data_IF_386131631029
#
_entry.id   IF_386131631029
#
_cell.length_a   1.000
_cell.length_b   1.000
_cell.length_c   1.000
_cell.angle_alpha   90.00
_cell.angle_beta   90.00
_cell.angle_gamma   90.00
#
_symmetry.space_group_name_H-M   'P 1'
#
loop_
_entity.id
_entity.type
_entity.pdbx_description
1 polymer ?
#
# COMPACT_ATOMS: atom_id res chain seq x y z
N UNK A 1 -22.28 94.00 8.94
CA UNK A 1 -21.77 93.11 8.24
C UNK A 1 -23.07 92.17 8.55
N UNK A 2 -23.49 91.95 6.91
CA UNK A 2 -24.89 90.85 7.40
C UNK A 2 -24.86 89.78 8.25
N UNK A 3 -25.82 89.36 8.61
CA UNK A 3 -26.34 87.88 9.31
C UNK A 3 -25.81 86.96 8.56
N UNK A 4 -26.07 86.47 7.73
CA UNK A 4 -25.96 85.28 6.08
C UNK A 4 -23.95 85.60 6.47
N UNK A 5 -23.34 86.04 6.73
CA UNK A 5 -21.58 86.55 6.82
C UNK A 5 -21.50 85.69 7.93
N UNK A 6 -21.94 85.66 9.33
CA UNK A 6 -21.91 85.37 10.51
C UNK A 6 -22.08 84.33 10.73
N UNK A 7 -22.76 83.89 10.22
CA UNK A 7 -23.69 82.29 9.93
C UNK A 7 -22.70 81.53 9.22
N UNK A 8 -22.02 81.91 8.24
CA UNK A 8 -21.25 80.84 6.78
C UNK A 8 -19.66 80.98 7.55
N UNK A 9 -19.41 81.82 8.09
CA UNK A 9 -18.10 81.76 9.20
C UNK A 9 -18.00 80.26 10.53
N UNK A 10 -19.46 80.79 11.31
CA UNK A 10 -19.67 79.83 12.52
C UNK A 10 -19.59 78.38 11.93
N UNK A 11 -20.48 78.09 10.84
CA UNK A 11 -20.71 76.63 9.93
C UNK A 11 -19.32 76.30 9.29
N UNK A 12 -18.49 76.95 9.16
CA UNK A 12 -16.85 76.68 8.85
C UNK A 12 -16.38 76.34 9.46
N UNK A 13 -16.39 77.07 10.94
CA UNK A 13 -15.76 76.54 12.08
C UNK A 13 -15.78 75.52 13.51
N UNK A 14 -17.33 75.47 12.90
CA UNK A 14 -18.02 73.75 13.24
C UNK A 14 -17.08 72.78 12.44
N UNK A 15 -17.45 73.22 11.66
CA UNK A 15 -16.95 72.25 10.49
C UNK A 15 -15.09 71.50 10.75
N UNK A 16 -14.20 72.84 11.00
CA UNK A 16 -12.90 72.40 10.85
C UNK A 16 -12.94 71.79 12.20
N UNK A 17 -13.88 71.68 13.46
CA UNK A 17 -13.72 70.97 14.75
C UNK A 17 -13.95 69.66 14.77
N UNK A 18 -15.25 69.62 13.77
CA UNK A 18 -15.31 68.21 13.50
C UNK A 18 -14.50 67.41 13.08
N UNK A 19 -13.92 67.64 11.58
CA UNK A 19 -12.67 67.28 10.56
C UNK A 19 -11.64 66.84 11.84
N UNK A 20 -11.11 67.94 12.69
CA UNK A 20 -9.82 67.62 13.68
C UNK A 20 -10.36 66.30 14.74
N UNK A 21 -11.87 66.40 15.13
CA UNK A 21 -11.92 65.38 15.95
C UNK A 21 -11.75 64.47 15.65
N UNK A 22 -12.51 64.30 14.65
CA UNK A 22 -12.57 62.67 13.84
C UNK A 22 -10.86 62.25 13.40
N UNK A 23 -10.57 63.31 12.98
CA UNK A 23 -8.83 63.00 12.70
C UNK A 23 -7.89 62.15 13.99
N UNK A 24 -8.42 62.59 15.39
CA UNK A 24 -7.74 61.82 16.86
C UNK A 24 -8.90 60.85 17.15
N UNK A 25 -9.94 60.56 16.66
CA UNK A 25 -10.58 59.41 16.57
C UNK A 25 -10.31 58.42 15.87
N UNK A 26 -9.68 58.98 15.10
CA UNK A 26 -8.50 57.42 13.85
C UNK A 26 -7.54 57.30 14.71
N UNK A 27 -7.08 58.03 14.94
CA UNK A 27 -5.12 58.27 15.81
C UNK A 27 -5.65 57.46 16.91
N UNK A 28 -6.55 57.45 17.75
CA UNK A 28 -6.74 56.70 18.81
C UNK A 28 -7.27 55.08 18.51
N UNK A 29 -7.78 55.02 17.44
CA UNK A 29 -8.36 53.58 16.94
C UNK A 29 -7.24 52.96 15.90
N UNK A 30 -6.29 53.40 15.76
CA UNK A 30 -4.88 52.38 15.53
C UNK A 30 -3.87 52.43 16.42
N UNK A 31 -3.64 53.00 17.74
CA UNK A 31 -3.51 53.08 18.55
C UNK A 31 -3.48 51.39 19.09
N UNK A 32 -5.07 51.80 19.64
CA UNK A 32 -5.75 50.37 19.93
C UNK A 32 -5.46 49.23 19.01
N UNK A 33 -5.83 49.45 17.97
CA UNK A 33 -5.47 48.29 17.01
C UNK A 33 -4.05 47.59 17.29
N UNK A 34 -3.33 48.39 16.90
CA UNK A 34 -1.55 48.10 17.34
C UNK A 34 -1.11 47.53 18.94
N UNK A 35 -1.90 47.84 19.83
CA UNK A 35 -1.87 47.60 21.00
C UNK A 35 -2.65 45.94 21.31
N UNK A 36 -3.29 45.84 20.85
CA UNK A 36 -4.60 44.59 20.50
C UNK A 36 -3.43 43.82 19.67
N UNK A 37 -2.51 43.92 18.88
CA UNK A 37 -1.94 43.03 17.79
C UNK A 37 -0.26 42.67 18.72
N UNK A 38 -0.16 43.44 19.94
CA UNK A 38 0.92 43.41 20.36
C UNK A 38 0.45 42.47 21.54
N UNK A 39 -0.57 42.89 22.23
CA UNK A 39 -1.40 41.58 23.66
C UNK A 39 -1.47 40.38 22.25
N UNK A 40 -1.87 40.30 21.47
CA UNK A 40 -1.86 38.83 20.90
C UNK A 40 -0.68 38.41 20.67
N UNK A 41 0.18 38.89 20.40
CA UNK A 41 1.52 38.62 19.69
C UNK A 41 2.32 37.70 21.31
N UNK A 42 2.06 38.80 22.60
CA UNK A 42 2.18 38.19 23.86
C UNK A 42 2.13 36.90 24.25
N UNK A 43 0.48 37.05 23.73
CA UNK A 43 -0.19 35.86 24.46
C UNK A 43 0.01 34.65 23.24
N UNK A 44 0.24 34.76 22.57
CA UNK A 44 0.65 33.90 21.59
C UNK A 44 2.43 33.36 21.58
N UNK A 45 3.16 33.95 22.05
CA UNK A 45 4.78 33.92 22.61
C UNK A 45 4.66 32.84 23.90
N UNK A 46 3.63 33.55 24.72
CA UNK A 46 3.48 32.73 26.42
C UNK A 46 2.76 30.98 26.04
N UNK A 47 2.16 31.08 25.50
CA UNK A 47 1.40 29.82 25.12
C UNK A 47 2.59 28.87 24.10
N UNK A 48 3.16 29.34 23.34
CA UNK A 48 4.35 28.97 22.93
C UNK A 48 5.29 28.12 24.29
N UNK A 49 5.69 29.15 24.79
CA UNK A 49 6.78 28.84 26.25
C UNK A 49 5.99 27.83 26.89
N UNK A 50 4.58 27.68 26.99
CA UNK A 50 4.15 26.84 28.27
C UNK A 50 3.74 25.39 27.18
N UNK A 51 3.32 25.66 25.71
CA UNK A 51 3.72 24.35 24.88
C UNK A 51 4.77 23.94 24.94
N UNK A 52 5.74 24.36 24.87
CA UNK A 52 7.25 24.04 24.89
C UNK A 52 7.65 23.40 25.99
N UNK A 53 7.62 23.52 27.31
CA UNK A 53 8.04 22.69 28.50
C UNK A 53 6.94 21.78 28.56
N UNK A 54 5.64 21.82 28.10
CA UNK A 54 4.97 20.40 28.25
C UNK A 54 5.99 19.45 27.00
N UNK A 55 5.99 19.42 26.22
CA UNK A 55 6.59 19.33 25.08
C UNK A 55 7.70 18.55 25.48
N UNK A 56 8.75 19.44 26.19
CA UNK A 56 9.89 18.74 26.83
C UNK A 56 9.69 17.74 27.34
N UNK A 57 8.51 17.76 28.71
CA UNK A 57 8.17 16.73 29.71
C UNK A 57 7.93 15.64 29.27
N UNK A 58 7.17 15.89 28.08
CA UNK A 58 6.57 14.59 27.08
C UNK A 58 7.43 13.92 26.49
N UNK A 59 8.56 14.72 26.20
CA UNK A 59 9.47 14.19 25.51
C UNK A 59 10.47 13.46 26.19
N UNK A 60 11.19 13.68 27.50
CA UNK A 60 11.34 13.06 28.28
C UNK A 60 10.57 11.77 29.03
N UNK A 61 9.19 11.84 29.35
CA UNK A 61 8.39 11.09 29.28
C UNK A 61 8.35 9.90 27.81
N UNK A 62 8.19 9.81 27.23
CA UNK A 62 8.05 9.43 26.19
C UNK A 62 9.58 8.76 25.94
N UNK A 63 10.44 9.13 25.96
CA UNK A 63 12.17 8.77 25.91
C UNK A 63 12.10 7.85 26.84
N UNK A 64 11.92 8.10 28.35
CA UNK A 64 12.01 7.14 29.49
C UNK A 64 11.27 5.77 29.38
N UNK A 65 9.74 5.71 28.67
CA UNK A 65 9.50 4.41 28.09
C UNK A 65 9.53 4.20 27.15
N UNK A 66 9.90 4.43 25.87
CA UNK A 66 11.05 3.95 24.98
C UNK A 66 11.88 2.96 25.20
N UNK A 67 12.55 4.06 26.44
CA UNK A 67 14.19 3.12 26.68
C UNK A 67 13.89 2.01 27.62
N UNK A 68 12.20 2.05 28.49
CA UNK A 68 12.11 0.73 29.05
C UNK A 68 11.58 -0.44 28.69
N UNK A 69 10.94 0.01 27.65
CA UNK A 69 10.64 -1.03 26.04
C UNK A 69 11.40 -1.42 25.35
N UNK A 70 12.14 -0.81 24.87
CA UNK A 70 13.55 -0.99 24.62
C UNK A 70 14.30 -1.96 25.25
N UNK A 71 14.46 -2.04 26.77
CA UNK A 71 15.37 -2.56 27.47
C UNK A 71 14.39 -4.00 27.85
N UNK A 72 13.39 -4.12 28.03
CA UNK A 72 12.43 -5.32 28.55
C UNK A 72 12.05 -6.29 26.80
N UNK A 73 11.89 -5.64 25.57
CA UNK A 73 12.28 -6.40 24.32
C UNK A 73 13.68 -6.77 24.31
N UNK A 74 14.60 -5.95 24.38
CA UNK A 74 15.62 -6.81 24.74
C UNK A 74 15.64 -7.89 25.16
N UNK A 75 15.17 -7.70 26.52
CA UNK A 75 15.72 -8.83 27.31
C UNK A 75 14.89 -10.35 26.62
N UNK A 76 13.71 -9.60 26.60
CA UNK A 76 12.82 -10.69 25.84
C UNK A 76 13.75 -11.37 24.60
N UNK A 77 14.14 -11.01 23.67
CA UNK A 77 14.55 -11.38 22.29
C UNK A 77 15.42 -12.08 22.88
N UNK A 78 16.48 -11.37 23.90
CA UNK A 78 17.74 -12.52 24.09
C UNK A 78 17.34 -13.40 24.48
N UNK A 79 15.80 -13.97 25.56
CA UNK A 79 15.68 -14.85 25.88
C UNK A 79 14.72 -15.95 25.01
N UNK A 80 14.32 -15.41 24.27
CA UNK A 80 13.69 -16.22 23.10
C UNK A 80 14.64 -16.69 22.27
N UNK A 81 16.07 -16.02 21.51
CA UNK A 81 17.14 -16.99 21.22
C UNK A 81 18.43 -17.74 22.02
N UNK A 82 18.05 -17.51 22.99
CA UNK A 82 18.62 -18.88 23.87
C UNK A 82 18.01 -19.56 24.14
N UNK A 83 16.74 -19.65 23.86
CA UNK A 83 15.77 -21.09 24.04
C UNK A 83 15.38 -21.57 22.77
N UNK A 84 15.80 -20.90 22.03
CA UNK A 84 15.22 -21.13 20.38
C UNK A 84 15.92 -22.11 19.37
N UNK A 85 15.71 -22.35 18.47
CA UNK A 85 16.77 -22.98 17.35
C UNK A 85 16.62 -21.74 16.40
N UNK A 86 17.21 -21.47 15.71
CA UNK A 86 17.58 -20.21 14.66
C UNK A 86 17.48 -20.98 13.52
N UNK A 87 16.43 -20.59 12.21
CA UNK A 87 16.60 -20.82 10.90
C UNK A 87 16.98 -19.79 10.18
N UNK A 88 18.16 -19.62 9.52
CA UNK A 88 18.38 -18.87 8.49
C UNK A 88 17.78 -18.97 7.34
N UNK A 89 17.82 -17.38 6.69
CA UNK A 89 16.80 -17.29 5.22
C UNK A 89 17.11 -18.09 3.95
N UNK A 90 18.43 -18.87 4.21
CA UNK A 90 18.99 -19.39 2.94
C UNK A 90 18.34 -20.91 3.08
N UNK A 91 17.51 -21.57 4.55
CA UNK A 91 17.55 -22.75 4.86
C UNK A 91 16.01 -23.37 3.32
N UNK A 92 16.61 -24.13 2.61
CA UNK A 92 16.02 -24.82 1.63
C UNK A 92 14.98 -25.43 1.22
N UNK A 93 14.38 -25.71 2.97
CA UNK A 93 12.82 -25.98 2.87
C UNK A 93 11.73 -24.75 3.54
N UNK A 94 12.45 -23.42 3.64
CA UNK A 94 11.70 -22.12 3.35
C UNK A 94 11.24 -21.39 2.07
N UNK A 95 9.96 -21.68 1.38
CA UNK A 95 8.90 -21.88 0.26
C UNK A 95 9.26 -19.58 0.34
N UNK A 96 9.51 -19.14 -0.55
CA UNK A 96 9.67 -17.67 -0.73
C UNK A 96 8.18 -17.60 -1.97
N UNK A 97 7.50 -16.70 -1.84
CA UNK A 97 6.39 -15.90 -2.14
C UNK A 97 6.81 -15.05 -2.63
N UNK A 98 6.32 -14.30 -3.78
CA UNK A 98 6.51 -13.08 -4.45
C UNK A 98 8.33 -13.35 -5.31
N UNK A 99 8.45 -11.79 -5.52
CA UNK A 99 9.51 -11.85 -6.02
C UNK A 99 10.18 -11.22 -4.79
N UNK A 100 11.25 -12.04 -4.12
CA UNK A 100 11.71 -11.82 -3.10
C UNK A 100 13.30 -11.43 -3.54
N UNK A 101 14.33 -10.53 -2.83
CA UNK A 101 15.99 -10.35 -3.37
C UNK A 101 16.84 -10.82 -1.80
N UNK A 102 17.49 -12.03 -2.22
CA UNK A 102 18.14 -12.88 -1.64
C UNK A 102 19.46 -12.16 -1.49
N UNK A 103 19.98 -11.35 -0.49
CA UNK A 103 21.33 -10.96 0.10
C UNK A 103 22.03 -11.85 0.55
N UNK A 104 23.26 -12.41 -0.24
CA UNK A 104 24.36 -13.16 0.57
C UNK A 104 23.67 -14.58 1.27
N UNK A 105 22.79 -14.69 1.20
CA UNK A 105 21.76 -15.86 1.49
C UNK A 105 21.27 -16.06 3.60
N UNK A 106 21.66 -14.54 3.57
CA UNK A 106 21.31 -14.82 5.56
C UNK A 106 20.67 -13.64 5.53
N UNK A 107 19.49 -12.94 4.55
CA UNK A 107 18.84 -12.02 4.49
C UNK A 107 17.83 -12.19 3.27
N UNK A 108 16.86 -11.81 3.07
CA UNK A 108 15.94 -11.78 2.16
C UNK A 108 14.98 -10.56 1.82
N UNK A 109 14.94 -10.17 1.06
CA UNK A 109 14.01 -8.84 1.09
C UNK A 109 12.55 -8.91 0.50
N UNK A 110 11.07 -8.49 1.17
CA UNK A 110 10.37 -8.58 0.62
C UNK A 110 9.68 -7.12 0.16
N UNK A 111 9.23 -6.68 -0.36
CA UNK A 111 8.64 -5.56 -1.33
C UNK A 111 7.61 -5.45 -1.37
N UNK A 112 6.42 -7.15 -2.00
CA UNK A 112 5.34 -6.65 -2.89
C UNK A 112 4.29 -7.68 -1.85
N UNK A 113 2.96 -6.41 -2.81
CA UNK A 113 2.33 -6.91 -1.80
C UNK A 113 1.81 -9.19 -1.91
N UNK A 114 1.40 -9.61 -0.84
CA UNK A 114 1.31 -11.31 -0.77
C UNK A 114 2.20 -12.08 -1.04
N UNK A 115 3.71 -11.23 -0.95
CA UNK A 115 5.12 -11.91 -0.85
C UNK A 115 5.84 -12.24 0.54
N UNK A 116 6.25 -13.32 0.57
CA UNK A 116 6.50 -13.74 2.18
C UNK A 116 6.71 -15.15 2.55
N UNK A 117 6.58 -15.91 3.48
CA UNK A 117 7.38 -17.65 3.34
C UNK A 117 6.08 -18.19 3.75
N UNK A 118 6.35 -19.71 3.38
CA UNK A 118 6.03 -20.35 4.12
C UNK A 118 6.64 -21.56 4.76
N UNK A 119 6.49 -22.19 5.23
CA UNK A 119 7.51 -23.13 6.48
C UNK A 119 6.53 -24.59 6.93
N UNK A 120 7.44 -25.39 6.97
CA UNK A 120 6.73 -26.51 7.80
C UNK A 120 7.62 -26.84 8.67
N UNK A 121 7.33 -26.66 10.07
CA UNK A 121 8.00 -26.74 11.17
C UNK A 121 7.63 -27.81 12.16
N UNK A 122 7.91 -28.87 12.69
CA UNK A 122 7.91 -29.95 13.93
C UNK A 122 8.16 -29.08 15.45
N UNK A 123 7.14 -28.90 16.00
CA UNK A 123 7.33 -28.36 17.82
C UNK A 123 5.96 -28.15 17.63
N UNK A 124 6.04 -26.90 18.70
CA UNK A 124 4.80 -26.27 19.79
C UNK A 124 4.86 -24.76 19.45
N UNK A 125 6.03 -24.25 19.20
CA UNK A 125 6.43 -22.84 18.91
C UNK A 125 7.13 -22.37 17.58
N UNK A 126 6.45 -21.19 17.37
CA UNK A 126 7.10 -20.17 16.06
C UNK A 126 7.40 -19.32 16.30
N UNK A 127 8.27 -18.12 15.70
CA UNK A 127 8.76 -17.08 16.01
C UNK A 127 9.24 -16.31 14.36
N UNK A 128 9.57 -15.40 13.96
CA UNK A 128 9.72 -14.53 13.50
C UNK A 128 10.59 -13.36 13.22
N UNK A 129 11.44 -13.30 12.63
CA UNK A 129 12.24 -12.36 12.70
C UNK A 129 12.10 -11.70 11.76
N UNK A 130 12.02 -10.11 11.62
CA UNK A 130 11.78 -8.94 10.70
C UNK A 130 12.40 -7.81 11.22
N UNK A 131 13.09 -7.49 10.13
CA UNK A 131 13.95 -5.85 10.09
C UNK A 131 12.94 -5.20 9.28
N UNK A 132 11.74 -4.44 9.33
CA UNK A 132 10.87 -3.74 9.06
C UNK A 132 11.90 -1.91 8.77
N UNK A 133 11.67 -1.42 7.72
CA UNK A 133 12.22 -0.52 7.15
C UNK A 133 12.07 0.97 7.96
N UNK A 134 10.79 0.80 7.94
CA UNK A 134 9.84 2.05 8.44
C UNK A 134 8.81 1.94 9.67
N UNK A 135 8.54 0.57 9.81
CA UNK A 135 7.29 0.39 10.28
C UNK A 135 5.98 0.44 10.03
N UNK A 136 6.41 0.39 8.38
CA UNK A 136 4.03 0.81 8.14
C UNK A 136 3.92 -0.31 7.00
N UNK A 137 4.58 -1.73 7.79
CA UNK A 137 3.92 -2.65 7.22
C UNK A 137 3.78 -3.58 7.80
N UNK A 138 2.59 -4.12 7.51
CA UNK A 138 1.35 -5.60 8.22
C UNK A 138 1.55 -6.60 7.13
N UNK A 139 1.72 -7.57 8.22
CA UNK A 139 1.66 -8.81 7.98
C UNK A 139 0.72 -10.23 8.61
N UNK A 140 -0.04 -10.77 7.40
CA UNK A 140 -0.91 -12.11 8.42
C UNK A 140 -0.02 -13.44 8.25
N UNK A 141 -0.03 -13.70 9.65
CA UNK A 141 0.52 -15.05 9.96
C UNK A 141 -0.18 -16.31 10.26
N UNK A 142 -0.17 -17.14 9.31
CA UNK A 142 -1.39 -18.16 9.40
C UNK A 142 -1.03 -19.77 9.32
N UNK A 143 -1.54 -19.90 10.69
CA UNK A 143 -1.21 -21.32 11.14
C UNK A 143 -2.08 -22.67 10.73
N UNK A 144 -1.35 -23.31 10.31
CA UNK A 144 -2.55 -24.72 9.56
C UNK A 144 -3.33 -24.36 8.64
N UNK A 145 -3.20 -23.50 7.85
CA UNK A 145 -4.08 -22.71 6.88
C UNK A 145 -5.44 -22.52 7.58
N UNK A 146 -5.57 -21.82 8.87
CA UNK A 146 -6.47 -21.58 9.44
C UNK A 146 -6.76 -19.81 9.14
N UNK A 147 -7.05 -19.44 8.60
CA UNK A 147 -7.12 -18.05 8.12
C UNK A 147 -7.79 -16.63 8.80
N UNK A 148 -9.04 -17.80 9.26
CA UNK A 148 -9.71 -17.12 10.32
C UNK A 148 -9.30 -16.71 11.79
N UNK A 149 -7.88 -17.48 11.92
CA UNK A 149 -7.14 -17.14 13.14
C UNK A 149 -5.96 -16.70 13.37
N UNK A 150 -6.19 -15.87 11.97
CA UNK A 150 -4.59 -15.11 11.47
C UNK A 150 -4.07 -14.19 12.55
N UNK A 151 -3.26 -14.50 12.23
CA UNK A 151 -2.59 -13.33 13.84
C UNK A 151 -1.88 -12.36 12.62
N UNK A 152 -1.92 -10.60 13.08
CA UNK A 152 -1.84 -9.80 12.20
C UNK A 152 -0.83 -9.07 13.03
N UNK A 153 0.57 -8.99 12.42
CA UNK A 153 2.11 -8.36 12.48
C UNK A 153 1.57 -6.85 12.17
N UNK A 154 1.90 -5.88 13.31
CA UNK A 154 1.99 -4.27 12.76
C UNK A 154 3.17 -4.40 13.08
N UNK A 155 4.33 -3.81 12.03
CA UNK A 155 5.99 -3.94 12.17
C UNK A 155 6.28 -2.86 13.01
N UNK A 156 6.83 -3.15 13.70
CA UNK A 156 8.13 -1.57 13.82
C UNK A 156 8.70 -2.16 13.63
N UNK A 157 9.13 -0.04 13.36
CA UNK A 157 10.85 -0.01 12.57
C UNK A 157 11.90 -0.94 13.38
N UNK A 158 12.77 -1.27 12.29
CA UNK A 158 14.08 -1.90 12.97
C UNK A 158 13.96 -3.31 12.83
N UNK A 159 14.73 -3.85 13.32
CA UNK A 159 14.68 -6.10 13.32
C UNK A 159 13.86 -5.88 15.19
N UNK A 160 12.87 -6.67 14.73
CA UNK A 160 11.81 -7.62 15.64
C UNK A 160 11.93 -8.70 15.74
N UNK A 161 11.31 -9.51 16.80
CA UNK A 161 11.15 -11.10 16.66
C UNK A 161 9.67 -10.49 17.38
N UNK A 162 8.64 -11.69 16.07
CA UNK A 162 7.45 -12.19 16.45
C UNK A 162 6.87 -13.42 16.95
N UNK A 163 6.58 -13.61 18.14
CA UNK A 163 5.70 -14.89 18.48
C UNK A 163 4.68 -14.62 17.82
N UNK A 164 4.43 -15.71 16.89
CA UNK A 164 3.31 -16.03 16.65
C UNK A 164 2.60 -17.50 17.16
N UNK A 165 3.06 -18.56 17.35
CA UNK A 165 2.68 -19.14 18.41
C UNK A 165 3.45 -19.96 19.37
N UNK A 166 3.40 -20.19 20.24
CA UNK A 166 3.70 -20.78 21.64
C UNK A 166 3.20 -21.94 22.38
N UNK A 167 2.20 -22.55 22.10
CA UNK A 167 1.23 -23.74 22.61
C UNK A 167 0.51 -24.55 21.64
N UNK A 168 1.30 -24.85 20.65
CA UNK A 168 0.93 -25.68 19.31
C UNK A 168 0.69 -27.16 20.31
N UNK A 169 -0.33 -28.02 20.08
CA UNK A 169 -0.09 -29.30 19.81
C UNK A 169 1.22 -29.76 19.63
N UNK A 170 1.93 -31.00 19.93
CA UNK A 170 2.90 -31.86 19.47
C UNK A 170 2.79 -31.99 18.18
N UNK A 171 3.64 -31.79 16.86
CA UNK A 171 3.40 -31.91 15.52
C UNK A 171 4.13 -31.36 14.61
N UNK A 172 3.56 -31.57 13.20
CA UNK A 172 4.18 -30.74 12.01
C UNK A 172 2.92 -29.56 12.20
N UNK A 173 3.48 -28.36 11.95
CA UNK A 173 2.60 -27.20 11.25
C UNK A 173 3.10 -26.82 10.26
N UNK A 174 2.25 -25.87 9.45
CA UNK A 174 2.92 -24.74 8.25
C UNK A 174 2.69 -23.40 8.99
N UNK A 175 3.32 -22.55 8.91
CA UNK A 175 3.37 -21.15 8.95
C UNK A 175 3.46 -20.84 7.51
N UNK A 176 2.20 -19.88 7.35
CA UNK A 176 2.15 -18.56 5.93
C UNK A 176 2.45 -17.59 6.31
N UNK A 177 3.52 -16.73 6.08
CA UNK A 177 3.33 -15.26 6.29
C UNK A 177 2.99 -14.54 4.98
N UNK A 178 2.51 -13.67 5.27
CA UNK A 178 2.45 -12.55 3.62
C UNK A 178 2.17 -11.20 4.01
N UNK A 179 2.71 -10.48 3.42
CA UNK A 179 2.62 -8.87 3.58
C UNK A 179 1.29 -8.80 3.15
N UNK A 180 1.01 -8.00 3.69
CA UNK A 180 -0.85 -7.31 3.26
C UNK A 180 -0.52 -5.57 2.52
N UNK A 181 0.31 -5.22 3.70
CA UNK A 181 1.05 -3.85 2.10
C UNK A 181 1.30 -3.81 1.24
N UNK A 182 1.26 -2.85 0.12
CA UNK A 182 1.92 -2.87 -1.45
C UNK A 182 3.45 -1.99 -1.41
N UNK A 183 3.61 -2.30 -2.82
CA UNK A 183 5.11 -1.65 -3.07
C UNK A 183 5.15 -0.19 -2.77
N UNK A 184 4.90 0.82 -2.29
CA UNK A 184 4.40 2.23 -2.12
C UNK A 184 4.92 2.01 -0.23
N UNK A 185 4.50 1.21 0.58
CA UNK A 185 5.45 0.90 1.37
C UNK A 185 6.88 0.71 1.47
N UNK A 186 7.89 0.39 2.08
CA UNK A 186 9.30 0.84 2.01
C UNK A 186 9.16 -0.93 2.37
N UNK A 187 10.40 -1.39 2.32
CA UNK A 187 10.46 -3.12 2.42
C UNK A 187 10.58 -3.87 4.21
N UNK A 188 10.61 -5.32 3.66
CA UNK A 188 11.38 -5.48 4.75
C UNK A 188 11.97 -6.56 5.01
N UNK A 189 13.04 -6.38 5.87
CA UNK A 189 14.26 -7.66 5.53
C UNK A 189 13.59 -9.16 6.18
N UNK A 190 13.58 -9.85 5.84
CA UNK A 190 13.70 -11.43 6.96
C UNK A 190 14.52 -11.74 7.19
N UNK A 191 14.96 -12.15 8.64
CA UNK A 191 16.17 -12.32 8.98
C UNK A 191 16.33 -14.09 9.61
N UNK A 192 14.97 -14.41 9.47
CA UNK A 192 14.94 -15.92 9.71
C UNK A 192 13.61 -16.40 10.66
N UNK A 193 13.74 -17.67 11.65
CA UNK A 193 12.49 -18.00 12.36
C UNK A 193 13.18 -18.40 13.19
N UNK A 194 12.73 -18.48 14.47
CA UNK A 194 13.08 -19.24 15.57
C UNK A 194 11.97 -20.24 16.12
N UNK A 195 12.06 -21.32 16.26
CA UNK A 195 11.26 -22.79 16.78
C UNK A 195 11.73 -23.33 17.86
N UNK A 196 11.00 -24.22 18.34
CA UNK A 196 11.59 -25.07 19.66
C UNK A 196 13.26 -25.15 19.53
N UNK A 197 13.49 -25.44 20.60
CA UNK A 197 15.11 -26.56 20.85
C UNK A 197 15.11 -27.46 20.10
N UNK A 198 16.06 -27.46 19.26
CA UNK A 198 16.15 -29.27 18.64
C UNK A 198 15.13 -29.59 17.53
N UNK A 199 14.35 -28.54 17.34
CA UNK A 199 13.12 -28.77 16.24
C UNK A 199 13.91 -28.26 15.12
N UNK A 200 12.94 -28.83 14.16
CA UNK A 200 13.57 -28.53 12.53
C UNK A 200 12.31 -28.22 11.85
N UNK A 201 12.58 -27.11 10.62
CA UNK A 201 12.06 -27.02 9.25
C UNK A 201 11.85 -28.08 8.65
N UNK A 202 11.11 -28.80 8.14
CA UNK A 202 10.66 -30.26 6.84
C UNK A 202 10.71 -29.81 5.94
N UNK A 203 10.71 -30.66 4.70
CA UNK A 203 10.65 -30.57 3.72
C UNK A 203 8.47 -30.18 3.20
N UNK A 204 8.53 -29.41 2.31
CA UNK A 204 7.36 -28.81 2.07
C UNK A 204 6.51 -29.94 2.02
N UNK A 205 5.39 -29.88 2.51
CA UNK A 205 4.49 -31.04 2.10
C UNK A 205 3.40 -31.02 0.84
N UNK A 206 3.51 -29.78 0.42
CA UNK A 206 2.84 -29.75 -0.87
C UNK A 206 3.98 -28.43 -2.00
N UNK A 207 3.38 -28.58 -3.17
CA UNK A 207 4.04 -27.61 -4.48
C UNK A 207 2.48 -27.04 -5.11
N UNK A 208 2.97 -26.04 -5.39
CA UNK A 208 1.86 -25.29 -6.77
C UNK A 208 2.28 -25.26 -7.55
N UNK A 209 2.27 -26.39 -8.80
CA UNK A 209 2.50 -26.41 -10.13
C UNK A 209 1.96 -25.48 -10.79
N UNK A 210 0.65 -24.77 -11.05
CA UNK A 210 -0.25 -23.42 -11.65
C UNK A 210 0.67 -22.51 -10.92
N UNK A 211 1.05 -21.43 -11.58
CA UNK A 211 2.01 -19.81 -11.23
C UNK A 211 0.97 -19.01 -12.11
N UNK A 212 0.58 -18.12 -11.27
CA UNK A 212 -0.38 -16.92 -11.60
C UNK A 212 -0.03 -15.70 -10.96
N UNK A 213 0.40 -14.47 -11.85
CA UNK A 213 1.36 -13.04 -11.81
C UNK A 213 0.29 -12.14 -12.02
N UNK A 214 -0.08 -11.24 -11.00
CA UNK A 214 -0.84 -10.00 -11.02
C UNK A 214 -0.55 -8.72 -11.42
N UNK A 215 -0.82 -8.18 -12.31
CA UNK A 215 -0.08 -6.83 -12.35
C UNK A 215 -1.19 -6.04 -12.55
N UNK A 216 -1.02 -4.64 -11.22
CA UNK A 216 -1.69 -3.64 -11.16
C UNK A 216 -1.93 -2.66 -9.86
N UNK A 217 -2.89 -2.25 -9.72
CA UNK A 217 -3.10 -0.92 -8.82
C UNK A 217 -3.15 -1.27 -7.18
N UNK A 218 -3.76 -0.22 -6.59
CA UNK A 218 -4.66 -0.26 -5.46
C UNK A 218 -5.67 -1.31 -5.09
N UNK A 219 -6.14 -1.61 -6.33
CA UNK A 219 -7.31 -2.12 -5.80
C UNK A 219 -6.80 -4.16 -6.32
N UNK A 220 -5.77 -4.08 -7.10
CA UNK A 220 -4.99 -5.43 -7.01
C UNK A 220 -4.16 -5.54 -6.04
N UNK A 221 -3.70 -4.90 -5.48
CA UNK A 221 -2.64 -4.60 -3.83
C UNK A 221 -3.26 -4.78 -2.68
N UNK A 222 -5.08 -4.54 -2.84
CA UNK A 222 -5.72 -5.06 -1.40
C UNK A 222 -5.69 -3.41 -0.55
N UNK A 223 -5.49 -1.98 -1.02
CA UNK A 223 -5.69 -0.65 0.00
C UNK A 223 -6.91 -0.74 -0.03
N UNK A 224 -7.18 -0.19 1.70
CA UNK A 224 -8.50 -0.34 2.29
C UNK A 224 -9.41 -0.98 2.28
N UNK A 225 -9.16 -2.53 1.82
CA UNK A 225 -10.11 -3.60 1.25
C UNK A 225 -10.97 -3.79 2.79
N UNK A 226 -10.50 -3.50 4.19
CA UNK A 226 -11.25 -4.00 5.36
C UNK A 226 -12.14 -2.65 5.58
N UNK A 227 -11.52 -1.29 4.71
CA UNK A 227 -12.54 -0.52 4.97
C UNK A 227 -13.74 0.14 5.10
N UNK A 228 -14.90 -0.65 5.53
CA UNK A 228 -16.46 -0.67 5.52
C UNK A 228 -16.59 0.75 5.20
N UNK A 229 -16.30 1.89 5.93
CA UNK A 229 -16.48 3.27 5.67
C UNK A 229 -15.69 3.94 4.97
N UNK A 230 -14.97 3.35 3.72
CA UNK A 230 -14.08 4.07 2.67
C UNK A 230 -13.66 5.57 2.94
N UNK A 231 -13.53 5.81 4.30
CA UNK A 231 -12.96 6.74 3.97
C UNK A 231 -11.63 6.58 4.62
N UNK A 232 -10.84 5.70 5.26
CA UNK A 232 -9.26 5.67 6.26
C UNK A 232 -8.43 4.92 4.98
N UNK A 233 -8.77 5.58 3.73
CA UNK A 233 -7.95 5.16 2.61
C UNK A 233 -6.35 5.05 3.10
N UNK A 234 -5.97 5.92 3.86
CA UNK A 234 -4.57 5.95 4.12
C UNK A 234 -3.82 5.14 5.06
N UNK A 235 -5.09 4.51 5.73
CA UNK A 235 -4.38 3.68 7.14
C UNK A 235 -4.56 2.42 6.51
N UNK A 236 -3.03 1.61 6.70
CA UNK A 236 -2.47 1.10 6.05
C UNK A 236 -3.24 -0.31 7.07
N UNK A 237 -3.38 -0.17 7.97
CA UNK A 237 -4.16 -1.45 9.35
C UNK A 237 -5.15 -2.06 8.38
N UNK A 238 -5.79 -1.06 7.66
CA UNK A 238 -7.03 -1.59 6.63
C UNK A 238 -6.49 -2.07 4.94
N UNK A 239 -5.41 -2.31 4.95
CA UNK A 239 -4.72 -2.79 3.25
C UNK A 239 -4.92 -4.20 4.26
N UNK A 240 -5.25 -4.72 3.00
CA UNK A 240 -4.92 -6.56 3.45
C UNK A 240 -4.67 -7.45 1.84
N UNK A 241 -4.03 -7.35 1.24
CA UNK A 241 -3.95 -8.45 -0.15
C UNK A 241 -4.17 -9.71 0.36
N UNK A 242 -4.24 -10.13 1.12
CA UNK A 242 -5.23 -11.73 1.36
C UNK A 242 -6.41 -12.05 0.87
N UNK A 243 -6.97 -10.67 1.27
CA UNK A 243 -8.65 -10.57 0.83
C UNK A 243 -8.95 -10.00 -0.31
N UNK A 244 -7.81 -9.74 -1.92
CA UNK A 244 -7.92 -9.41 -3.19
C UNK A 244 -8.72 -10.25 -4.37
N UNK A 245 -9.14 -9.48 -4.68
CA UNK A 245 -9.67 -10.55 -5.99
C UNK A 245 -8.52 -11.47 -6.75
N UNK A 246 -7.36 -11.02 -6.23
CA UNK A 246 -6.21 -11.53 -7.42
C UNK A 246 -5.52 -12.62 -6.09
N UNK A 247 -5.78 -12.70 -5.02
CA UNK A 247 -5.02 -13.81 -3.84
C UNK A 247 -5.93 -14.65 -3.94
N UNK A 248 -7.41 -14.68 -3.70
CA UNK A 248 -8.38 -15.24 -3.86
C UNK A 248 -8.85 -16.17 -4.88
N UNK A 249 -8.15 -15.72 -6.02
CA UNK A 249 -8.75 -16.36 -7.40
C UNK A 249 -7.21 -17.18 -7.35
N UNK A 250 -5.66 -16.97 -6.80
CA UNK A 250 -4.84 -17.91 -6.75
C UNK A 250 -5.04 -18.89 -5.66
N UNK A 251 -5.50 -18.80 -4.71
CA UNK A 251 -6.57 -19.43 -3.88
C UNK A 251 -7.27 -20.62 -4.25
N UNK A 252 -8.20 -20.29 -4.75
CA UNK A 252 -9.14 -21.09 -5.23
C UNK A 252 -8.94 -21.77 -6.28
N UNK A 253 -7.73 -21.65 -7.70
CA UNK A 253 -6.73 -22.30 -7.94
C UNK A 253 -5.89 -23.41 -7.93
N UNK A 254 -5.49 -23.25 -6.55
CA UNK A 254 -4.51 -23.92 -6.27
C UNK A 254 -3.05 -23.10 -6.42
N UNK A 255 -2.73 -22.00 -6.81
CA UNK A 255 -1.86 -21.39 -8.08
C UNK A 255 -0.68 -20.58 -6.78
N UNK A 256 0.32 -20.81 -7.12
CA UNK A 256 1.58 -20.05 -6.43
C UNK A 256 1.25 -18.84 -7.43
N UNK A 257 1.66 -17.44 -6.26
CA UNK A 257 0.61 -16.41 -6.37
C UNK A 257 1.93 -15.13 -6.09
N UNK A 258 1.99 -14.18 -7.36
CA UNK A 258 2.86 -13.02 -7.41
C UNK A 258 1.73 -11.92 -7.57
N UNK A 259 1.98 -10.93 -6.97
CA UNK A 259 1.42 -9.52 -6.92
C UNK A 259 2.12 -8.36 -7.08
N UNK A 260 2.45 -7.90 -8.56
CA UNK A 260 3.39 -6.79 -9.26
C UNK A 260 2.07 -5.53 -8.91
N UNK A 261 1.97 -5.41 -8.14
CA UNK A 261 1.03 -4.10 -8.41
C UNK A 261 1.49 -2.68 -6.95
N UNK A 262 1.05 -1.46 -6.93
CA UNK A 262 1.64 -0.73 -6.26
C UNK A 262 0.13 0.28 -6.80
N UNK A 263 0.02 1.09 -5.13
CA UNK A 263 -0.80 1.75 -4.87
C UNK A 263 -0.42 3.21 -6.09
N UNK A 264 -1.95 3.60 -6.74
CA UNK A 264 -1.93 4.80 -7.94
C UNK A 264 -0.92 4.66 -8.89
N UNK A 265 -0.46 3.41 -9.29
CA UNK A 265 -0.16 3.37 -10.31
C UNK A 265 -0.89 3.18 -11.85
N UNK A 266 -0.40 3.73 -13.11
CA UNK A 266 -0.90 3.56 -13.61
C UNK A 266 -0.68 3.67 -15.28
N UNK A 267 -0.80 2.94 -16.41
CA UNK A 267 0.17 3.08 -17.46
C UNK A 267 0.76 4.09 -18.38
N UNK A 268 -0.03 5.03 -18.42
CA UNK A 268 0.24 6.45 -19.33
C UNK A 268 0.82 7.20 -17.99
N UNK A 269 0.15 7.18 -17.25
CA UNK A 269 0.16 8.23 -15.68
C UNK A 269 -0.16 7.79 -14.76
N UNK A 270 0.55 7.99 -13.95
CA UNK A 270 0.52 7.86 -11.81
C UNK A 270 -0.16 8.85 -11.02
N UNK A 271 0.47 8.76 -10.05
CA UNK A 271 0.15 9.53 -8.96
C UNK A 271 1.32 10.18 -8.92
N UNK A 272 2.27 9.91 -9.25
CA UNK A 272 3.80 9.51 -8.81
C UNK A 272 4.51 9.61 -10.36
N UNK A 273 5.87 10.26 -10.47
CA UNK A 273 6.33 9.59 -11.54
C UNK A 273 7.20 8.21 -11.62
N UNK A 274 6.60 7.47 -12.14
CA UNK A 274 6.70 6.08 -12.28
C UNK A 274 5.11 5.33 -12.56
N UNK A 275 5.33 4.50 -13.51
CA UNK A 275 4.31 3.79 -14.73
C UNK A 275 4.79 2.83 -14.52
N UNK A 276 3.57 1.55 -14.75
CA UNK A 276 3.44 0.46 -14.21
C UNK A 276 4.62 -0.62 -15.65
N UNK A 277 4.45 -0.29 -16.84
CA UNK A 277 5.78 0.06 -18.33
C UNK A 277 6.94 -0.05 -17.50
N UNK A 278 7.42 0.57 -16.17
CA UNK A 278 8.68 0.80 -15.78
C UNK A 278 9.13 -0.13 -14.50
N UNK A 279 7.69 -0.32 -14.24
CA UNK A 279 8.00 -1.31 -12.65
C UNK A 279 7.99 -2.58 -13.09
N UNK A 280 7.16 -2.94 -14.12
CA UNK A 280 6.87 -4.88 -13.88
C UNK A 280 7.73 -5.26 -14.05
N UNK A 281 9.45 -5.10 -13.94
CA UNK A 281 10.26 -6.01 -14.75
C UNK A 281 11.30 -5.76 -13.71
N UNK A 282 10.68 -4.79 -12.65
CA UNK A 282 12.00 -4.94 -11.23
C UNK A 282 11.73 -5.79 -9.98
N UNK A 283 12.86 -6.12 -9.79
CA UNK A 283 12.83 -7.54 -8.33
C UNK A 283 12.42 -6.24 -7.20
N UNK A 284 12.89 -4.99 -7.28
CA UNK A 284 12.82 -4.15 -6.44
C UNK A 284 12.31 -2.50 -7.00
N UNK A 285 10.96 -2.60 -6.34
CA UNK A 285 10.16 -1.50 -6.82
C UNK A 285 10.65 -0.18 -7.06
N UNK A 286 11.66 0.16 -5.83
CA UNK A 286 12.48 1.38 -5.80
C UNK A 286 13.47 1.74 -6.40
N UNK A 287 14.07 0.18 -6.87
CA UNK A 287 15.48 0.33 -8.02
C UNK A 287 15.15 0.09 -9.16
N UNK A 288 15.46 0.86 -10.18
CA UNK A 288 15.24 0.44 -11.66
C UNK A 288 16.48 -0.52 -11.70
N UNK A 289 17.36 -0.39 -11.07
CA UNK A 289 18.88 -1.21 -11.62
C UNK A 289 18.36 -2.71 -11.47
N UNK A 290 17.57 -3.18 -10.59
CA UNK A 290 17.01 -4.10 -9.74
C UNK A 290 16.02 -4.78 -10.68
N UNK A 291 16.37 -5.76 -11.53
CA UNK A 291 15.32 -6.40 -12.29
C UNK A 291 15.05 -7.85 -12.02
N UNK A 292 13.94 -7.83 -12.56
CA UNK A 292 13.27 -9.24 -11.44
C UNK A 292 14.22 -10.08 -12.70
N UNK A 293 14.61 -11.46 -12.06
CA UNK A 293 15.13 -12.39 -13.19
C UNK A 293 13.94 -13.67 -13.75
N UNK A 294 13.49 -13.00 -14.73
CA UNK A 294 12.09 -14.16 -15.40
C UNK A 294 12.33 -15.54 -15.32
N UNK A 295 13.55 -15.89 -15.67
CA UNK A 295 14.08 -17.50 -15.84
C UNK A 295 14.34 -18.64 -14.88
N UNK A 296 13.97 -17.65 -13.85
CA UNK A 296 13.46 -18.41 -12.57
C UNK A 296 12.22 -18.76 -11.79
N UNK A 297 11.20 -17.88 -12.61
CA UNK A 297 9.74 -18.37 -12.47
C UNK A 297 9.11 -17.83 -13.55
N UNK A 298 8.02 -18.56 -14.18
CA UNK A 298 7.17 -17.85 -14.95
C UNK A 298 5.87 -18.35 -15.24
N UNK A 299 4.93 -17.37 -15.30
CA UNK A 299 3.68 -17.27 -14.73
C UNK A 299 2.88 -18.57 -15.91
N UNK A 300 2.06 -19.45 -15.94
CA UNK A 300 1.59 -20.16 -16.57
C UNK A 300 -0.07 -18.83 -17.14
N UNK A 301 -0.15 -18.18 -16.05
CA UNK A 301 -1.21 -17.09 -16.06
C UNK A 301 -0.47 -15.59 -15.61
N UNK A 302 -1.10 -14.92 -16.34
CA UNK A 302 -0.82 -13.46 -16.32
C UNK A 302 -2.16 -12.78 -15.95
N UNK A 303 -2.74 -11.85 -15.41
CA UNK A 303 -3.78 -11.25 -14.99
C UNK A 303 -3.38 -9.29 -15.24
N UNK A 304 -3.93 -8.62 -15.62
CA UNK A 304 -3.82 -7.48 -15.99
C UNK A 304 -4.78 -6.39 -15.66
N UNK A 305 -4.77 -5.77 -14.22
CA UNK A 305 -5.82 -4.85 -14.39
C UNK A 305 -5.32 -3.63 -13.26
N UNK A 306 -5.27 -2.66 -14.54
CA UNK A 306 -4.80 -1.36 -14.88
C UNK A 306 -5.73 -0.66 -15.94
N UNK A 307 -5.16 0.90 -16.04
CA UNK A 307 -6.22 2.11 -16.47
C UNK A 307 -7.31 2.66 -15.90
N UNK A 308 -7.18 2.38 -14.00
CA UNK A 308 -7.98 3.20 -13.47
C UNK A 308 -7.55 4.21 -12.91
N UNK A 309 -6.09 4.48 -12.39
CA UNK A 309 -5.27 5.61 -12.75
C UNK A 309 -5.30 6.97 -13.76
N UNK A 310 -5.06 5.86 -14.64
CA UNK A 310 -5.09 6.82 -15.77
C UNK A 310 -6.47 7.45 -16.37
N UNK A 311 -7.90 6.53 -15.77
CA UNK A 311 -9.13 7.36 -16.54
C UNK A 311 -8.99 8.74 -15.23
N UNK A 312 -8.52 8.76 -14.00
CA UNK A 312 -8.64 9.93 -13.10
C UNK A 312 -7.74 10.65 -13.46
N UNK A 313 -6.47 10.69 -13.96
CA UNK A 313 -5.19 11.23 -14.24
C UNK A 313 -5.22 12.04 -15.83
N UNK A 314 -5.84 11.37 -17.06
CA UNK A 314 -4.94 11.94 -18.63
C UNK A 314 -5.04 12.69 -18.51
N UNK A 315 -6.32 13.66 -17.89
CA UNK A 315 -6.58 15.46 -18.51
C UNK A 315 -5.24 15.74 -17.80
N UNK A 316 -4.57 15.60 -16.82
CA UNK A 316 -3.10 15.75 -16.14
C UNK A 316 -1.75 16.09 -17.24
N UNK A 317 -2.22 14.98 -18.47
CA UNK A 317 -0.83 14.90 -19.55
C UNK A 317 -1.07 16.17 -20.67
N UNK A 318 0.19 16.93 -20.82
CA UNK A 318 0.22 17.81 -22.31
C UNK A 318 1.19 17.22 -23.22
N UNK A 319 0.46 16.65 -23.91
CA UNK A 319 -0.57 16.89 -25.03
C UNK A 319 -1.06 15.81 -23.87
N UNK A 320 -2.83 15.53 -23.67
CA UNK A 320 -3.37 14.68 -23.64
C UNK A 320 -3.49 13.58 -24.87
N UNK A 321 -3.53 12.78 -23.97
CA UNK A 321 -3.44 11.54 -25.20
C UNK A 321 -4.89 11.09 -26.16
N UNK A 322 -4.89 11.03 -27.27
CA UNK A 322 -5.99 10.40 -27.88
C UNK A 322 -6.41 9.15 -27.77
N UNK A 323 -7.88 8.70 -28.34
CA UNK A 323 -8.24 7.35 -27.90
C UNK A 323 -7.19 6.17 -28.47
N UNK A 324 -6.53 6.59 -29.47
CA UNK A 324 -6.02 5.58 -30.92
C UNK A 324 -4.23 5.70 -29.48
N UNK A 325 -3.95 6.96 -28.95
CA UNK A 325 -2.84 6.53 -28.31
C UNK A 325 -2.53 5.46 -26.69
N UNK A 326 -4.21 5.82 -25.83
CA UNK A 326 -4.62 5.41 -25.45
C UNK A 326 -4.43 3.40 -25.40
N UNK A 327 -4.94 3.20 -26.56
CA UNK A 327 -5.06 2.05 -26.65
C UNK A 327 -3.79 1.49 -26.91
N UNK A 328 -2.96 2.43 -27.82
CA UNK A 328 -1.65 1.86 -27.91
C UNK A 328 -0.88 1.62 -26.71
N UNK A 329 -0.83 2.12 -25.81
CA UNK A 329 -0.13 2.04 -24.52
C UNK A 329 -0.62 1.00 -23.91
N UNK A 330 -1.81 0.78 -23.62
CA UNK A 330 -2.08 -0.67 -23.56
C UNK A 330 -1.74 -1.71 -23.96
N UNK A 331 -1.58 -2.11 -25.69
CA UNK A 331 -1.35 -2.79 -26.32
C UNK A 331 -0.07 -2.94 -26.37
N UNK A 332 0.84 -1.65 -26.12
CA UNK A 332 2.12 -2.23 -25.81
C UNK A 332 2.99 -2.66 -24.66
N UNK A 333 2.30 -2.38 -23.79
CA UNK A 333 1.98 -2.76 -21.95
C UNK A 333 1.92 -4.51 -22.22
N UNK A 334 0.90 -5.08 -23.26
CA UNK A 334 0.44 -6.19 -22.98
C UNK A 334 1.84 -7.00 -24.02
N UNK A 335 1.56 -6.59 -24.75
CA UNK A 335 3.56 -6.87 -25.82
C UNK A 335 4.70 -7.14 -24.88
N UNK A 336 4.44 -6.40 -24.08
CA UNK A 336 5.98 -6.49 -22.82
C UNK A 336 5.95 -7.53 -22.05
N UNK A 337 4.42 -7.87 -21.52
CA UNK A 337 4.30 -9.13 -20.64
C UNK A 337 4.44 -10.19 -21.44
N UNK A 338 3.81 -10.30 -22.64
CA UNK A 338 4.17 -11.53 -23.88
C UNK A 338 5.38 -11.69 -24.13
N UNK A 339 6.21 -10.74 -24.18
CA UNK A 339 7.60 -11.19 -24.71
C UNK A 339 8.46 -11.53 -23.40
N UNK A 340 7.70 -11.77 -21.75
CA UNK A 340 8.43 -12.37 -20.59
C UNK A 340 8.05 -13.48 -20.39
N UNK A 341 6.63 -13.48 -20.62
CA UNK A 341 5.31 -14.79 -20.40
C UNK A 341 5.36 -15.08 -21.91
N UNK A 342 6.46 -15.44 -22.93
CA UNK A 342 5.76 -16.20 -24.33
C UNK A 342 4.23 -17.17 -24.20
N UNK A 343 4.44 -18.37 -23.37
CA UNK A 343 3.07 -18.99 -23.36
C UNK A 343 2.37 -18.84 -22.39
N UNK A 344 2.07 -18.10 -21.75
CA UNK A 344 1.58 -17.43 -20.93
C UNK A 344 -0.13 -17.00 -21.21
N UNK A 345 -1.20 -17.70 -20.70
CA UNK A 345 -2.62 -17.15 -20.88
C UNK A 345 -2.61 -15.70 -19.98
N UNK A 346 -3.03 -15.08 -20.80
CA UNK A 346 -3.06 -13.11 -20.63
C UNK A 346 -4.34 -12.92 -20.51
N UNK A 347 -4.57 -12.37 -19.19
CA UNK A 347 -6.29 -11.76 -19.27
C UNK A 347 -5.78 -10.53 -18.78
N UNK A 348 -6.71 -9.76 -19.58
CA UNK A 348 -6.95 -8.31 -19.29
C UNK A 348 -8.11 -7.42 -18.79
N UNK A 349 -7.83 -6.98 -17.71
CA UNK A 349 -9.31 -7.08 -17.31
C UNK A 349 -9.53 -5.40 -16.76
N UNK A 350 -10.69 -4.59 -16.55
CA UNK A 350 -9.96 -3.41 -15.45
C UNK A 350 -11.98 -3.14 -14.83
N UNK A 351 -11.39 -3.28 -13.72
CA UNK A 351 -12.05 -2.81 -12.77
C UNK A 351 -12.11 -3.20 -11.33
N UNK A 352 -12.99 -2.99 -10.43
CA UNK A 352 -14.07 -2.65 -10.64
C UNK A 352 -14.98 -1.56 -10.28
N UNK A 353 -13.86 -0.18 -10.32
CA UNK A 353 -14.01 0.70 -9.48
C UNK A 353 -14.50 1.97 -10.98
N UNK A 354 -14.75 2.86 -11.57
CA UNK A 354 -15.27 3.89 -12.17
C UNK A 354 -14.71 4.00 -13.92
N UNK A 355 -13.56 3.97 -13.71
CA UNK A 355 -13.02 3.50 -15.24
C UNK A 355 -14.15 2.12 -15.82
N UNK A 356 -14.76 1.47 -15.57
CA UNK A 356 -15.79 0.52 -15.85
C UNK A 356 -16.73 0.87 -15.41
N UNK A 357 -17.37 1.92 -14.90
CA UNK A 357 -18.39 2.67 -14.85
C UNK A 357 -19.34 2.26 -16.11
N UNK A 358 -20.77 2.34 -16.39
CA UNK A 358 -21.38 2.42 -17.16
C UNK A 358 -21.39 3.71 -18.63
N UNK A 359 -21.03 3.71 -19.18
CA UNK A 359 -20.83 4.19 -20.52
C UNK A 359 -18.94 4.85 -20.63
N UNK A 360 -18.44 4.43 -20.08
CA UNK A 360 -16.92 4.11 -19.62
C UNK A 360 -16.28 3.93 -20.69
N UNK A 361 -15.40 4.74 -21.44
CA UNK A 361 -14.56 4.52 -22.73
C UNK A 361 -13.55 3.71 -22.28
N UNK A 362 -12.84 3.69 -20.99
CA UNK A 362 -11.97 3.02 -20.66
C UNK A 362 -11.80 1.77 -20.87
N UNK A 363 -12.97 0.89 -20.70
CA UNK A 363 -12.72 -1.23 -21.01
C UNK A 363 -12.72 -0.82 -22.16
N UNK A 364 -13.72 -0.45 -23.13
CA UNK A 364 -13.39 -0.20 -24.77
C UNK A 364 -11.90 0.02 -25.19
N UNK A 365 -10.97 0.72 -24.44
CA UNK A 365 -9.84 0.74 -25.10
C UNK A 365 -9.11 -0.60 -24.42
N UNK A 366 -9.37 -1.55 -23.19
CA UNK A 366 -8.41 -2.44 -23.34
C UNK A 366 -8.99 -3.97 -24.39
N UNK A 367 -10.42 -3.51 -24.34
CA UNK A 367 -11.02 -4.77 -25.29
C UNK A 367 -10.47 -4.63 -27.01
N UNK A 368 -10.30 -3.02 -27.02
CA UNK A 368 -9.67 -2.80 -28.51
C UNK A 368 -8.22 -3.04 -28.87
N UNK A 369 -7.31 -3.03 -27.71
CA UNK A 369 -5.87 -3.29 -27.85
C UNK A 369 -5.54 -4.87 -27.34
N UNK A 370 -7.34 -5.78 -26.71
CA UNK A 370 -7.04 -7.16 -26.85
C UNK A 370 -7.01 -7.68 -28.21
N UNK A 371 -8.43 -6.70 -29.19
CA UNK A 371 -8.60 -7.27 -30.35
C UNK A 371 -7.26 -7.27 -31.22
N UNK A 372 -6.82 -6.12 -31.36
CA UNK A 372 -5.82 -5.77 -32.11
C UNK A 372 -4.70 -6.73 -32.17
N UNK A 373 -4.23 -7.37 -30.57
CA UNK A 373 -3.50 -8.38 -30.76
C UNK A 373 -3.15 -9.36 -31.64
N UNK A 374 -4.57 -9.51 -31.42
CA UNK A 374 -5.20 -10.95 -32.30
C UNK A 374 -4.55 -12.37 -32.12
N UNK A 375 -3.92 -12.44 -30.55
CA UNK A 375 -3.24 -13.55 -29.94
C UNK A 375 -4.18 -14.41 -29.41
N UNK A 376 -4.52 -15.58 -29.44
CA UNK A 376 -5.26 -16.34 -29.47
C UNK A 376 -5.13 -16.89 -27.30
N UNK A 377 -4.27 -16.69 -26.88
CA UNK A 377 -3.89 -16.88 -25.79
C UNK A 377 -4.18 -15.44 -24.46
N UNK A 378 -4.53 -14.33 -25.31
CA UNK A 378 -4.57 -13.25 -24.81
C UNK A 378 -6.45 -12.87 -24.74
N UNK A 379 -6.94 -12.50 -23.68
CA UNK A 379 -8.10 -12.04 -23.44
C UNK A 379 -8.92 -11.37 -22.61
N UNK A 380 -9.88 -10.26 -23.33
CA UNK A 380 -10.33 -8.93 -22.32
C UNK A 380 -11.44 -10.05 -20.97
N UNK A 381 -11.60 -9.70 -19.96
CA UNK A 381 -12.45 -10.42 -19.35
C UNK A 381 -12.82 -9.05 -18.68
N UNK A 382 -14.48 -8.77 -18.83
CA UNK A 382 -14.93 -7.03 -17.65
C UNK A 382 -15.77 -7.37 -16.53
N UNK A 383 -15.33 -6.53 -15.84
CA UNK A 383 -15.73 -6.76 -14.31
C UNK A 383 -16.88 -5.64 -14.39
N UNK A 384 -17.73 -6.03 -13.50
CA UNK A 384 -19.12 -5.23 -13.24
C UNK A 384 -18.29 -3.91 -12.34
N UNK A 385 -18.99 -2.96 -12.46
CA UNK A 385 -18.76 -1.21 -11.96
C UNK A 385 -19.28 -1.80 -10.42
N UNK A 386 -18.48 -1.67 -9.72
CA UNK A 386 -19.06 -1.44 -8.04
C UNK A 386 -20.48 -0.81 -7.77
N UNK A 387 -20.00 0.54 -8.24
CA UNK A 387 -21.51 1.36 -7.55
C UNK A 387 -21.02 1.63 -6.49
N UNK A 388 -20.11 1.59 -5.64
CA UNK A 388 -20.22 2.41 -4.14
C UNK A 388 -18.87 3.34 -4.24
N UNK A 389 -18.45 4.10 -3.39
CA UNK A 389 -17.48 5.01 -3.05
C UNK A 389 -16.59 4.46 -2.55
N UNK A 390 -15.16 5.04 -2.67
CA UNK A 390 -13.92 4.63 -2.42
C UNK A 390 -13.27 3.37 -3.31
N UNK A 391 -12.11 2.42 -2.28
CA UNK A 391 -12.00 1.64 -3.00
C UNK A 391 -12.45 0.09 -2.42
N UNK A 392 -12.24 -1.00 -3.27
CA UNK A 392 -13.21 -2.11 -3.40
C UNK A 392 -13.15 -2.98 -1.82
N UNK A 393 -14.20 -2.99 -1.42
CA UNK A 393 -14.41 -4.25 -0.16
C UNK A 393 -14.26 -5.60 -0.03
N UNK A 394 -13.85 -6.44 0.94
CA UNK A 394 -13.91 -7.83 0.49
C UNK A 394 -15.08 -8.08 -0.41
N UNK A 395 -15.75 -8.27 -0.12
CA UNK A 395 -16.96 -8.57 -0.77
C UNK A 395 -17.22 -8.24 -1.83
N UNK A 396 -16.68 -6.75 -2.44
CA UNK A 396 -16.92 -6.51 -3.78
C UNK A 396 -15.53 -6.77 -4.37
N UNK A 397 -14.17 -7.38 -3.96
CA UNK A 397 -13.07 -8.25 -4.23
C UNK A 397 -13.66 -9.64 -4.46
N UNK A 398 -14.38 -10.40 -3.84
CA UNK A 398 -15.05 -11.19 -3.90
C UNK A 398 -15.51 -11.36 -5.36
N UNK A 399 -16.54 -10.38 -5.47
CA UNK A 399 -17.53 -10.44 -6.70
C UNK A 399 -16.59 -10.84 -7.67
N UNK A 400 -15.23 -9.58 -7.80
CA UNK A 400 -14.01 -9.90 -8.83
C UNK A 400 -13.41 -11.32 -9.54
N UNK A 401 -12.92 -12.09 -8.44
CA UNK A 401 -12.85 -13.26 -8.17
C UNK A 401 -13.75 -14.03 -9.06
N UNK A 402 -15.15 -13.79 -8.74
CA UNK A 402 -16.06 -15.21 -8.64
C UNK A 402 -16.39 -14.87 -10.37
N UNK A 403 -15.66 -13.92 -10.87
CA UNK A 403 -15.61 -13.85 -12.61
C UNK A 403 -14.45 -14.34 -12.98
N UNK A 404 -13.35 -14.16 -12.48
CA UNK A 404 -11.92 -14.96 -13.03
C UNK A 404 -11.64 -16.26 -13.17
N UNK A 405 -12.28 -16.69 -11.99
CA UNK A 405 -12.06 -18.33 -11.39
C UNK A 405 -12.77 -19.09 -12.16
N UNK A 406 -14.21 -19.38 -12.56
CA UNK A 406 -14.63 -19.48 -13.68
C UNK A 406 -13.96 -19.56 -15.18
N UNK A 407 -13.78 -18.54 -15.42
CA UNK A 407 -13.00 -18.30 -16.72
C UNK A 407 -11.80 -18.96 -16.82
N UNK A 408 -10.72 -18.71 -15.93
CA UNK A 408 -9.44 -19.24 -15.62
C UNK A 408 -9.84 -20.85 -15.78
N UNK A 409 -10.78 -21.49 -15.17
CA UNK A 409 -10.74 -22.69 -14.95
C UNK A 409 -11.71 -23.20 -16.40
N UNK A 410 -12.04 -22.83 -17.18
CA UNK A 410 -12.22 -22.90 -18.82
C UNK A 410 -11.41 -23.05 -19.63
N UNK A 411 -10.21 -22.11 -19.64
CA UNK A 411 -9.50 -22.24 -20.31
C UNK A 411 -7.94 -23.10 -19.98
N UNK A 412 -8.28 -23.60 -18.72
CA UNK A 412 -7.08 -24.64 -18.58
C UNK A 412 -7.47 -25.88 -18.44
N UNK A 413 -8.78 -25.99 -18.21
CA UNK A 413 -9.71 -27.04 -18.42
C UNK A 413 -9.85 -27.63 -17.02
N UNK A 414 -10.18 -27.60 -15.96
CA UNK A 414 -10.16 -27.77 -14.67
C UNK A 414 -11.30 -27.86 -14.15
#
# INVERSE_FOLDING_TARGET
MSLKLLIKKTIGLINKIVKEQSMLIDLFKSNLTQINILLKKMMTFGKKIFNFSIFSLNLIACISNQNDTLSENKSFNQNLTESRTYIAPKNKNIIYHGRVNHINGNESVIYWSGSGISIWFEGTSVAIILDDLDGSNYYNAIIDNYAERKIIIDCIQGEQIYEIANDLEPGIHRLELTRRTDASSPATIFKGVLIDLTSKIVEPQYKKELKIEFYGNSITSGHGILDETRVRNDDKSTWDNYFTYAASTARALNADFRCISMSGIGIMISWYPLIMPELFDRLDPRNALLKWDFSTWKADIVVINLLQNDAWLINNLSPVPNDQERINAYKNFIKKIRMKYEDALIICTLGNMDACKEGSVWTNYVEMAVKDLSDNKIFYVPMTYKNTEGHPTVIENKEMADVLIPFIKSKIGI
#
